data_IF_095796406788
#
_entry.id   IF_095796406788
#
_cell.length_a   1.000
_cell.length_b   1.000
_cell.length_c   1.000
_cell.angle_alpha   90.00
_cell.angle_beta   90.00
_cell.angle_gamma   90.00
#
_symmetry.space_group_name_H-M   'P 1'
#
loop_
_entity.id
_entity.type
_entity.pdbx_description
1 polymer ?
#
# COMPACT_ATOMS: atom_id res chain seq x y z
N UNK A 1 53.67 -58.91 -49.90
CA UNK A 1 53.17 -57.79 -49.96
C UNK A 1 52.21 -56.81 -49.00
N UNK A 2 52.86 -56.70 -47.63
CA UNK A 2 51.69 -56.68 -46.65
C UNK A 2 50.98 -55.54 -46.34
N UNK A 3 49.19 -55.16 -47.00
CA UNK A 3 48.62 -53.76 -46.96
C UNK A 3 48.48 -53.47 -45.40
N UNK A 4 48.97 -52.70 -45.33
CA UNK A 4 48.22 -51.90 -43.57
C UNK A 4 46.95 -51.12 -43.66
N UNK A 5 46.22 -51.38 -43.09
CA UNK A 5 45.03 -50.70 -43.17
C UNK A 5 44.91 -49.54 -42.17
N UNK A 6 44.80 -48.30 -42.32
CA UNK A 6 44.67 -47.19 -41.78
C UNK A 6 43.68 -47.45 -40.82
N UNK A 7 43.40 -47.44 -39.26
CA UNK A 7 42.38 -47.05 -38.71
C UNK A 7 42.12 -45.69 -38.65
N UNK A 8 41.36 -45.17 -39.01
CA UNK A 8 41.23 -43.61 -38.54
C UNK A 8 39.86 -44.02 -37.21
N UNK A 9 40.57 -43.75 -36.20
CA UNK A 9 39.53 -43.09 -35.14
C UNK A 9 38.60 -42.04 -34.77
N UNK A 10 37.65 -41.60 -34.89
CA UNK A 10 36.53 -40.61 -34.71
C UNK A 10 36.83 -40.43 -33.24
N UNK A 11 37.40 -39.42 -33.17
CA UNK A 11 37.13 -39.12 -31.42
C UNK A 11 35.95 -37.99 -31.39
N UNK A 12 34.86 -38.41 -31.04
CA UNK A 12 33.42 -37.71 -30.37
C UNK A 12 33.59 -37.26 -29.14
N UNK A 13 34.03 -35.89 -29.18
CA UNK A 13 33.98 -35.01 -28.25
C UNK A 13 32.88 -35.06 -27.40
N UNK A 14 32.20 -34.93 -26.37
CA UNK A 14 30.78 -34.52 -26.09
C UNK A 14 30.99 -33.30 -25.22
N UNK A 15 30.23 -32.41 -25.91
CA UNK A 15 30.34 -30.99 -25.19
C UNK A 15 29.25 -30.83 -24.26
N UNK A 16 29.43 -31.25 -22.68
CA UNK A 16 28.50 -31.14 -22.01
C UNK A 16 28.54 -29.51 -21.53
N UNK A 17 27.36 -29.09 -22.09
CA UNK A 17 26.57 -27.98 -21.73
C UNK A 17 26.40 -27.64 -20.10
N UNK A 18 27.16 -26.97 -19.31
CA UNK A 18 26.87 -26.45 -18.30
C UNK A 18 26.25 -25.04 -18.36
N UNK A 19 24.59 -24.94 -18.20
CA UNK A 19 23.89 -23.34 -17.86
C UNK A 19 24.45 -23.21 -16.44
N UNK A 20 25.35 -22.00 -16.73
CA UNK A 20 25.52 -21.02 -15.63
C UNK A 20 24.45 -20.01 -15.61
N UNK A 21 23.39 -19.82 -14.40
CA UNK A 21 22.42 -18.78 -14.00
C UNK A 21 23.34 -17.28 -13.22
N UNK A 22 23.55 -16.83 -14.26
CA UNK A 22 24.10 -15.26 -13.65
C UNK A 22 23.24 -14.54 -12.69
N UNK A 23 23.41 -15.18 -11.47
CA UNK A 23 22.60 -14.43 -10.05
C UNK A 23 23.91 -13.70 -9.64
N UNK A 24 24.01 -12.34 -9.84
CA UNK A 24 24.51 -10.89 -9.40
C UNK A 24 24.25 -10.87 -7.63
N UNK A 25 25.07 -11.54 -6.84
CA UNK A 25 25.39 -10.66 -5.19
C UNK A 25 25.85 -9.78 -5.39
N UNK A 26 25.07 -8.75 -4.75
CA UNK A 26 25.91 -7.37 -4.46
C UNK A 26 26.05 -7.78 -2.29
N UNK A 27 26.68 -7.10 -2.16
CA UNK A 27 27.02 -7.35 -0.77
C UNK A 27 26.68 -8.46 -0.31
N UNK A 28 26.46 -9.69 -0.74
CA UNK A 28 26.34 -11.11 0.02
C UNK A 28 26.86 -12.36 -0.85
N UNK A 29 27.24 -13.41 -0.26
CA UNK A 29 28.06 -14.54 -0.81
C UNK A 29 27.43 -15.37 -1.47
N UNK A 30 26.38 -15.46 -1.11
CA UNK A 30 25.23 -17.00 -1.62
C UNK A 30 23.24 -15.82 -1.65
N UNK A 31 23.63 -14.98 -3.07
CA UNK A 31 22.27 -14.65 -3.38
C UNK A 31 21.28 -15.48 -3.70
N UNK A 32 20.03 -15.25 -2.92
CA UNK A 32 18.95 -16.36 -3.17
C UNK A 32 17.72 -16.08 -4.10
N UNK A 33 18.13 -14.66 -4.75
CA UNK A 33 16.87 -14.29 -5.81
C UNK A 33 18.13 -13.93 -6.92
N UNK A 34 17.89 -13.46 -8.20
CA UNK A 34 17.92 -13.15 -9.75
C UNK A 34 18.64 -11.58 -8.88
N UNK A 35 18.07 -10.95 -7.86
CA UNK A 35 18.80 -9.78 -7.50
C UNK A 35 18.48 -9.77 -6.10
N UNK A 36 19.72 -9.67 -5.18
CA UNK A 36 19.44 -9.49 -3.66
C UNK A 36 20.58 -8.35 -3.52
N UNK A 37 19.81 -7.32 -2.37
CA UNK A 37 20.89 -6.45 -1.71
C UNK A 37 21.06 -7.15 -0.39
N UNK A 38 22.08 -6.60 -0.34
CA UNK A 38 22.72 -7.41 1.43
C UNK A 38 22.97 -6.00 2.13
N UNK A 39 22.08 -5.78 3.33
CA UNK A 39 22.82 -5.27 4.50
C UNK A 39 23.95 -5.07 4.95
N UNK A 40 24.79 -3.95 6.09
CA UNK A 40 25.88 -3.82 6.27
C UNK A 40 24.97 -3.68 7.77
N UNK A 41 26.27 -4.22 8.29
CA UNK A 41 26.30 -4.19 10.15
C UNK A 41 26.52 -2.72 10.49
N UNK A 42 27.06 -2.18 10.36
CA UNK A 42 27.21 -0.31 10.57
C UNK A 42 26.66 0.15 10.73
N UNK A 43 25.99 0.80 11.84
CA UNK A 43 24.71 1.65 11.94
C UNK A 43 25.17 3.08 11.51
N UNK A 44 26.35 3.39 10.65
CA UNK A 44 26.92 5.04 10.47
C UNK A 44 26.49 5.10 8.95
N UNK A 45 25.77 3.88 7.97
CA UNK A 45 25.73 3.80 6.93
C UNK A 45 24.41 3.67 6.48
N UNK A 46 23.83 4.80 5.42
CA UNK A 46 22.61 4.79 4.87
C UNK A 46 22.55 3.83 3.91
N UNK A 47 21.35 2.78 3.78
CA UNK A 47 21.04 1.55 3.21
C UNK A 47 19.88 1.62 2.33
N UNK A 48 19.80 1.31 1.33
CA UNK A 48 18.61 1.55 0.59
C UNK A 48 18.88 1.30 -0.92
N UNK A 49 17.72 0.99 -1.86
CA UNK A 49 17.82 1.09 -3.34
C UNK A 49 16.86 2.67 -3.97
N UNK A 50 17.38 3.08 -4.14
CA UNK A 50 17.33 4.43 -4.65
C UNK A 50 16.65 4.33 -6.09
N UNK A 51 15.27 4.79 -6.18
CA UNK A 51 14.44 4.52 -7.42
C UNK A 51 14.72 5.40 -8.33
N UNK A 52 14.27 5.44 -9.70
CA UNK A 52 14.24 6.75 -10.53
C UNK A 52 13.39 7.59 -9.93
N UNK A 53 13.72 8.81 -9.71
CA UNK A 53 13.06 9.95 -9.40
C UNK A 53 12.72 11.07 -10.59
N UNK A 54 11.43 11.39 -10.98
CA UNK A 54 11.29 12.09 -11.84
C UNK A 54 10.00 13.21 -11.58
N UNK A 55 10.05 14.14 -12.27
CA UNK A 55 8.19 15.08 -12.39
C UNK A 55 7.32 14.62 -13.08
N UNK A 56 6.33 14.69 -12.99
CA UNK A 56 4.96 14.41 -13.35
C UNK A 56 4.82 14.70 -15.16
N UNK A 57 5.32 15.65 -15.22
CA UNK A 57 5.22 16.60 -17.03
C UNK A 57 6.80 15.69 -17.43
N UNK A 58 7.82 15.02 -17.18
CA UNK A 58 8.71 13.81 -17.66
C UNK A 58 8.38 12.51 -17.80
N UNK A 59 7.64 12.51 -16.83
CA UNK A 59 6.62 10.88 -16.86
C UNK A 59 5.70 10.54 -18.20
N UNK A 60 4.83 12.26 -18.04
CA UNK A 60 3.84 11.97 -19.32
C UNK A 60 4.00 12.69 -20.74
N UNK A 61 5.80 13.04 -20.69
CA UNK A 61 6.65 13.09 -21.62
C UNK A 61 6.91 11.29 -22.32
N UNK A 62 7.00 10.46 -21.41
CA UNK A 62 7.69 9.27 -21.69
C UNK A 62 5.95 8.39 -22.10
N UNK A 63 5.04 8.68 -22.14
CA UNK A 63 3.59 8.00 -22.28
C UNK A 63 4.13 6.60 -23.04
N UNK A 64 4.64 7.55 -24.08
CA UNK A 64 4.38 5.87 -25.39
C UNK A 64 5.27 4.78 -24.95
N UNK A 65 6.13 5.45 -24.29
CA UNK A 65 7.16 3.62 -23.62
C UNK A 65 6.93 2.94 -22.41
N UNK A 66 6.06 3.47 -21.83
CA UNK A 66 4.84 2.49 -20.73
C UNK A 66 4.28 1.25 -21.36
N UNK A 67 4.23 0.52 -21.96
CA UNK A 67 3.69 -0.66 -22.82
C UNK A 67 3.85 -1.50 -21.83
N UNK A 68 2.84 -2.76 -22.00
CA UNK A 68 2.38 -3.93 -21.46
C UNK A 68 4.15 -4.69 -20.63
N UNK A 69 5.03 -4.64 -21.59
CA UNK A 69 6.40 -5.22 -20.75
C UNK A 69 7.14 -4.10 -19.35
N UNK A 70 6.79 -2.82 -19.28
CA UNK A 70 6.41 -1.98 -18.36
C UNK A 70 5.99 -1.33 -16.92
N UNK A 71 5.07 -3.13 -17.28
CA UNK A 71 4.10 -3.26 -15.96
C UNK A 71 4.86 -3.67 -14.89
N UNK A 72 4.03 -2.94 -13.44
CA UNK A 72 4.67 -3.21 -12.54
C UNK A 72 6.32 -2.36 -11.97
N UNK A 73 6.73 -1.65 -13.31
CA UNK A 73 7.81 -0.22 -12.98
C UNK A 73 6.97 0.21 -11.89
N UNK A 74 8.56 0.82 -11.24
CA UNK A 74 7.87 1.81 -9.88
C UNK A 74 9.06 3.41 -10.03
N UNK A 75 8.06 3.75 -9.78
CA UNK A 75 8.84 5.36 -10.14
C UNK A 75 8.65 6.36 -8.53
N UNK A 76 9.23 7.19 -8.13
CA UNK A 76 9.00 8.37 -7.27
C UNK A 76 8.79 9.77 -7.96
N UNK A 77 7.52 10.48 -8.29
CA UNK A 77 7.20 11.19 -8.85
C UNK A 77 7.64 12.41 -7.82
N UNK A 78 8.01 13.52 -8.09
CA UNK A 78 8.36 14.35 -7.74
C UNK A 78 7.15 15.68 -7.72
N UNK A 79 6.70 16.02 -8.15
CA UNK A 79 6.23 17.41 -8.67
C UNK A 79 4.54 16.43 -9.68
N UNK A 80 3.54 17.18 -9.57
CA UNK A 80 2.50 16.76 -10.22
C UNK A 80 2.71 17.23 -11.62
N UNK A 81 1.85 16.65 -12.96
CA UNK A 81 2.09 16.95 -14.10
C UNK A 81 0.98 18.17 -13.99
N UNK A 82 0.99 19.33 -15.19
CA UNK A 82 0.53 20.40 -15.31
C UNK A 82 -0.77 19.88 -16.28
N UNK A 83 -0.03 19.17 -17.24
CA UNK A 83 -1.54 18.65 -17.82
C UNK A 83 -1.23 17.35 -18.09
N UNK A 84 -2.11 17.12 -17.05
CA UNK A 84 -2.21 15.11 -17.52
C UNK A 84 -2.92 14.43 -18.61
N UNK A 85 -1.86 13.39 -18.51
CA UNK A 85 -2.60 12.28 -19.69
C UNK A 85 -3.44 11.44 -18.97
N UNK A 86 -3.98 10.41 -19.88
CA UNK A 86 -4.96 9.13 -19.51
C UNK A 86 -4.11 8.40 -18.50
N UNK A 87 -2.72 8.24 -18.74
CA UNK A 87 -1.88 7.19 -17.83
C UNK A 87 -1.03 8.01 -16.65
N UNK A 88 -1.40 9.45 -16.53
CA UNK A 88 -0.67 9.98 -15.29
C UNK A 88 -1.84 10.50 -14.78
N UNK A 89 -3.10 10.52 -15.02
CA UNK A 89 -4.29 10.94 -14.61
C UNK A 89 -4.47 11.44 -12.66
N UNK A 90 -3.77 9.78 -12.82
CA UNK A 90 -3.99 9.67 -11.55
C UNK A 90 -2.85 9.93 -10.37
N UNK A 91 -1.80 10.68 -10.66
CA UNK A 91 -0.60 11.62 -9.93
C UNK A 91 -1.25 12.97 -9.48
N UNK A 92 -2.01 13.11 -8.46
CA UNK A 92 -2.06 14.38 -7.76
C UNK A 92 -1.74 14.77 -6.21
N UNK A 93 -0.44 14.29 -6.29
CA UNK A 93 0.68 14.68 -5.26
C UNK A 93 2.09 13.87 -5.72
N UNK A 94 3.13 14.17 -5.21
CA UNK A 94 4.33 13.75 -5.38
C UNK A 94 4.61 12.41 -4.21
N UNK A 95 5.08 11.29 -4.71
CA UNK A 95 5.12 10.43 -4.11
C UNK A 95 5.48 8.87 -4.45
N UNK A 96 5.59 7.66 -4.50
CA UNK A 96 5.72 6.22 -5.13
C UNK A 96 4.83 5.78 -6.00
N UNK A 97 4.49 5.68 -7.23
CA UNK A 97 4.14 5.64 -8.16
C UNK A 97 4.29 4.07 -9.09
N UNK A 98 3.12 3.20 -9.10
CA UNK A 98 4.08 1.91 -9.87
C UNK A 98 3.00 1.92 -11.28
N UNK A 99 3.28 1.67 -12.34
CA UNK A 99 2.65 1.37 -13.92
C UNK A 99 1.81 0.11 -14.08
N UNK A 100 0.37 -0.08 -14.04
CA UNK A 100 -0.82 -0.87 -13.90
C UNK A 100 -0.82 -0.95 -15.81
N UNK A 101 -0.18 -1.56 -16.68
CA UNK A 101 -0.54 -1.69 -17.83
C UNK A 101 -2.21 -1.87 -18.25
N UNK A 102 -2.79 -3.06 -17.36
CA UNK A 102 -4.10 -3.65 -17.98
C UNK A 102 -5.28 -2.24 -17.31
N UNK A 103 -4.63 -1.48 -16.61
CA UNK A 103 -6.07 0.11 -16.44
C UNK A 103 -4.93 0.97 -17.19
N UNK A 104 -4.00 0.60 -17.82
CA UNK A 104 -2.88 1.62 -18.61
C UNK A 104 -2.79 3.32 -17.69
N UNK A 105 -2.17 2.80 -16.33
CA UNK A 105 -2.55 4.27 -15.24
C UNK A 105 -1.59 3.98 -14.55
N UNK A 106 -0.80 5.26 -13.95
CA UNK A 106 -0.14 5.47 -13.17
C UNK A 106 -0.58 5.18 -11.31
N UNK A 107 -0.30 4.44 -10.41
CA UNK A 107 -1.22 3.65 -9.58
C UNK A 107 -0.16 4.57 -7.98
N UNK A 108 -1.03 5.22 -7.42
CA UNK A 108 -0.34 5.61 -6.04
C UNK A 108 0.17 4.22 -5.27
N UNK A 109 1.53 3.92 -4.78
CA UNK A 109 1.80 3.21 -3.85
C UNK A 109 1.06 3.78 -2.14
N UNK A 110 1.12 4.68 -2.06
CA UNK A 110 0.97 5.26 -0.74
C UNK A 110 -0.63 4.76 -0.69
N UNK A 111 -1.23 4.74 0.73
CA UNK A 111 -2.11 4.13 1.30
C UNK A 111 -3.22 5.82 1.82
N UNK A 112 -4.17 5.18 1.61
CA UNK A 112 -5.49 6.40 1.76
C UNK A 112 -4.40 7.15 3.21
N UNK A 113 -4.42 8.30 3.42
CA UNK A 113 -3.89 9.17 4.18
C UNK A 113 -5.50 8.97 5.24
N UNK A 114 -6.09 9.26 5.17
CA UNK A 114 -7.40 8.72 6.30
C UNK A 114 -8.74 8.23 5.70
N UNK A 115 -9.41 8.06 6.69
CA UNK A 115 -10.97 7.49 6.06
C UNK A 115 -12.08 7.61 7.24
N UNK A 116 -13.33 8.25 6.47
CA UNK A 116 -14.37 8.26 7.88
C UNK A 116 -14.58 6.67 8.47
N UNK A 117 -14.46 7.10 9.92
CA UNK A 117 -15.13 5.73 10.52
C UNK A 117 -16.38 5.40 9.82
N UNK A 118 -16.90 3.64 10.02
CA UNK A 118 -17.90 2.84 9.42
C UNK A 118 -19.58 3.76 10.70
N UNK A 119 -20.37 4.05 10.38
CA UNK A 119 -21.56 4.32 10.73
C UNK A 119 -21.52 3.44 11.80
N UNK A 120 -21.73 4.58 13.28
CA UNK A 120 -22.06 3.92 14.36
C UNK A 120 -23.42 4.93 15.33
N UNK A 121 -23.80 3.99 15.82
CA UNK A 121 -25.26 4.49 16.62
C UNK A 121 -24.86 4.85 17.95
N UNK A 122 -24.72 6.16 18.33
CA UNK A 122 -25.01 6.70 19.36
C UNK A 122 -26.20 7.17 20.29
N UNK A 123 -26.74 5.71 20.89
CA UNK A 123 -27.69 5.90 22.04
C UNK A 123 -27.71 7.17 22.74
N UNK A 124 -29.46 8.01 22.54
CA UNK A 124 -29.26 9.07 23.16
C UNK A 124 -30.44 9.04 24.01
N UNK A 125 -31.07 8.19 24.23
CA UNK A 125 -32.58 7.86 24.96
C UNK A 125 -32.29 7.61 26.63
N UNK A 126 -30.64 7.09 26.49
CA UNK A 126 -30.05 7.01 27.99
C UNK A 126 -29.26 8.51 28.11
N UNK A 127 -29.61 9.26 29.05
CA UNK A 127 -28.90 10.29 29.53
C UNK A 127 -27.45 10.05 30.32
N UNK A 128 -26.49 11.03 30.45
CA UNK A 128 -25.10 10.86 31.03
C UNK A 128 -24.14 10.41 30.87
N UNK A 129 -23.14 10.17 31.32
CA UNK A 129 -21.61 9.57 30.93
C UNK A 129 -21.92 8.69 30.09
N UNK A 130 -21.09 8.24 28.70
CA UNK A 130 -20.84 7.11 28.06
C UNK A 130 -19.67 7.16 27.80
N UNK A 131 -19.09 5.74 27.25
CA UNK A 131 -18.27 5.82 26.49
C UNK A 131 -18.03 4.50 25.29
N UNK A 132 -17.63 4.58 24.61
CA UNK A 132 -17.15 4.18 22.92
C UNK A 132 -16.00 3.45 22.71
N UNK A 133 -15.22 2.58 22.14
CA UNK A 133 -13.89 2.35 21.75
C UNK A 133 -14.63 2.15 19.98
N UNK A 134 -13.96 3.23 19.70
CA UNK A 134 -14.15 3.32 18.15
C UNK A 134 -13.39 2.67 17.59
N UNK A 135 -12.12 1.86 17.77
CA UNK A 135 -11.63 0.88 17.33
C UNK A 135 -12.12 0.05 17.14
N UNK A 136 -12.45 -0.39 18.41
CA UNK A 136 -13.50 -1.59 18.37
C UNK A 136 -14.26 -2.25 17.47
N UNK A 137 -15.10 -0.71 17.18
CA UNK A 137 -16.49 -1.29 16.51
C UNK A 137 -16.30 -0.94 15.04
N UNK A 138 -14.87 -0.54 14.50
CA UNK A 138 -14.37 -0.32 13.54
C UNK A 138 -14.00 -1.54 13.26
N UNK A 139 -13.47 -2.31 14.10
CA UNK A 139 -12.72 -3.64 13.86
C UNK A 139 -13.93 -4.85 13.63
N UNK A 140 -14.99 -4.78 14.27
CA UNK A 140 -15.70 -5.40 14.25
C UNK A 140 -16.63 -5.16 12.65
N UNK A 141 -16.81 -4.13 12.51
CA UNK A 141 -18.10 -3.63 11.29
C UNK A 141 -17.06 -4.33 9.93
N UNK A 142 -15.29 -4.32 9.85
CA UNK A 142 -14.51 -4.24 8.82
C UNK A 142 -14.14 -5.84 8.87
N UNK A 143 -14.23 -6.67 9.78
CA UNK A 143 -13.89 -8.18 10.14
C UNK A 143 -15.28 -9.13 9.38
N UNK A 144 -15.98 -8.42 10.01
CA UNK A 144 -17.32 -9.03 9.85
C UNK A 144 -18.68 -7.90 9.12
N UNK A 145 -18.38 -8.04 8.04
CA UNK A 145 -19.83 -7.01 7.50
C UNK A 145 -20.54 -7.72 7.27
N UNK A 146 -22.13 -7.30 7.35
CA UNK A 146 -22.98 -7.45 7.31
C UNK A 146 -23.93 -8.32 6.40
N UNK A 147 -23.05 -7.80 5.27
CA UNK A 147 -23.69 -8.60 3.87
C UNK A 147 -22.06 -8.19 3.06
N UNK A 148 -21.85 -9.50 1.92
CA UNK A 148 -20.53 -9.14 1.27
C UNK A 148 -21.20 -9.19 -0.27
N UNK A 149 -20.70 -9.03 -1.08
CA UNK A 149 -20.59 -9.28 -2.45
C UNK A 149 -20.60 -10.93 -2.67
N UNK A 150 -20.91 -11.46 -3.85
CA UNK A 150 -20.63 -12.36 -4.68
C UNK A 150 -19.56 -12.72 -4.90
N UNK A 151 -18.22 -13.52 -4.59
CA UNK A 151 -16.79 -13.89 -4.20
C UNK A 151 -16.26 -13.16 -3.88
N UNK A 152 -16.26 -12.03 -2.76
CA UNK A 152 -15.74 -11.34 -1.85
C UNK A 152 -15.00 -12.08 -1.12
N UNK A 153 -13.67 -11.70 -0.37
CA UNK A 153 -13.08 -12.60 0.36
C UNK A 153 -13.84 -12.26 2.36
N UNK A 154 -15.00 -11.85 1.75
CA UNK A 154 -15.75 -11.21 3.44
C UNK A 154 -15.43 -10.46 4.81
N UNK A 155 -14.52 -9.76 4.20
CA UNK A 155 -13.40 -9.33 5.26
C UNK A 155 -12.91 -7.77 4.44
N UNK A 156 -12.71 -6.90 5.11
CA UNK A 156 -12.55 -5.43 4.73
C UNK A 156 -11.37 -5.45 5.21
N UNK A 157 -9.77 -4.92 4.96
CA UNK A 157 -8.78 -4.82 5.43
C UNK A 157 -8.52 -4.13 6.52
N UNK A 158 -8.24 -4.45 7.48
CA UNK A 158 -7.99 -3.23 8.83
C UNK A 158 -6.49 -3.31 9.39
N UNK A 159 -6.49 -2.05 9.83
CA UNK A 159 -5.40 -1.09 10.20
C UNK A 159 -5.21 -1.36 11.74
N UNK A 160 -4.25 -1.83 12.28
CA UNK A 160 -3.63 -1.63 13.66
C UNK A 160 -3.99 -0.18 14.52
N UNK A 161 -4.91 -0.76 15.53
CA UNK A 161 -4.98 0.43 16.63
C UNK A 161 -4.21 1.79 16.56
N UNK A 162 -2.29 1.18 16.52
CA UNK A 162 -1.50 1.98 16.62
C UNK A 162 -0.96 2.38 15.82
N UNK A 163 -1.63 2.05 13.98
CA UNK A 163 -1.25 2.88 12.76
C UNK A 163 -2.34 4.21 12.48
N UNK A 164 -3.24 4.36 13.86
CA UNK A 164 -4.35 4.91 13.76
C UNK A 164 -4.48 6.44 14.52
N UNK A 165 -4.50 7.51 14.14
CA UNK A 165 -5.17 8.82 14.77
C UNK A 165 -6.69 8.71 14.92
N UNK A 166 -7.19 9.26 16.13
CA UNK A 166 -8.73 9.70 15.53
C UNK A 166 -9.24 10.85 16.17
N UNK A 167 -10.35 11.67 15.12
CA UNK A 167 -10.63 12.98 14.99
C UNK A 167 -11.88 12.87 15.51
N UNK A 168 -12.54 13.90 16.12
CA UNK A 168 -13.86 14.33 15.79
C UNK A 168 -13.89 16.01 15.36
N UNK A 169 -14.34 15.48 13.91
CA UNK A 169 -14.31 17.08 13.12
C UNK A 169 -15.54 17.91 13.10
N UNK A 170 -16.21 17.16 13.90
CA UNK A 170 -17.85 17.69 14.20
C UNK A 170 -18.83 16.49 15.00
N UNK A 171 -19.28 17.48 15.97
CA UNK A 171 -20.56 16.97 16.77
C UNK A 171 -21.70 17.37 17.44
N UNK A 172 -22.81 17.37 17.49
CA UNK A 172 -24.02 18.09 18.08
C UNK A 172 -23.44 18.98 19.48
N UNK A 173 -22.99 19.72 19.63
CA UNK A 173 -22.70 20.33 20.83
C UNK A 173 -24.04 20.45 22.36
N UNK A 174 -25.01 21.04 21.78
CA UNK A 174 -26.25 21.14 22.53
C UNK A 174 -26.79 19.49 23.58
N UNK A 175 -26.47 18.24 22.20
CA UNK A 175 -26.48 16.90 22.75
C UNK A 175 -25.31 16.62 23.37
N UNK A 176 -24.22 16.42 23.11
CA UNK A 176 -23.06 16.35 23.67
C UNK A 176 -22.00 16.95 24.59
N UNK A 177 -21.47 16.52 25.83
CA UNK A 177 -21.03 17.66 26.15
C UNK A 177 -19.47 16.28 26.33
N UNK A 178 -18.42 16.98 27.39
CA UNK A 178 -17.07 16.48 27.82
C UNK A 178 -16.93 15.56 26.59
N UNK A 179 -17.34 15.77 25.39
CA UNK A 179 -16.35 14.82 24.17
C UNK A 179 -14.58 14.83 24.41
N UNK A 180 -13.96 13.64 24.50
CA UNK A 180 -12.49 13.47 24.58
C UNK A 180 -12.34 11.91 23.92
N UNK A 181 -11.09 11.93 23.32
CA UNK A 181 -10.52 11.22 22.87
C UNK A 181 -9.28 10.68 22.97
N UNK A 182 -8.78 9.33 23.32
CA UNK A 182 -7.66 9.02 23.38
C UNK A 182 -6.72 8.30 22.34
N UNK A 183 -5.42 7.92 22.36
CA UNK A 183 -5.25 7.44 21.52
C UNK A 183 -4.53 5.87 21.25
N UNK A 184 -5.93 5.44 21.74
CA UNK A 184 -6.24 3.94 21.75
C UNK A 184 -8.08 3.94 20.94
N UNK A 185 -8.47 5.35 20.76
CA UNK A 185 -9.89 5.24 19.92
C UNK A 185 -10.54 5.30 20.92
N UNK A 186 -10.41 5.73 22.55
CA UNK A 186 -11.46 5.42 23.62
C UNK A 186 -12.29 6.49 23.74
N UNK A 187 -13.75 6.54 23.26
CA UNK A 187 -14.33 8.28 22.78
C UNK A 187 -14.66 7.77 24.31
N UNK A 188 -14.99 9.34 25.10
CA UNK A 188 -15.80 9.94 26.43
C UNK A 188 -16.35 10.72 26.10
N UNK A 189 -17.86 10.76 26.50
CA UNK A 189 -19.06 11.95 26.18
C UNK A 189 -20.05 11.44 27.02
N UNK A 190 -20.90 12.92 27.48
CA UNK A 190 -22.04 12.88 28.04
C UNK A 190 -23.15 13.19 26.59
N UNK A 191 -24.31 12.61 27.16
CA UNK A 191 -25.06 12.56 26.51
C UNK A 191 -26.41 13.78 27.13
N UNK A 192 -26.44 14.65 27.14
CA UNK A 192 -27.67 15.99 27.71
C UNK A 192 -29.06 15.66 27.42
N UNK A 193 -29.41 15.39 25.88
CA UNK A 193 -30.71 15.57 25.41
C UNK A 193 -31.06 14.13 24.50
N UNK A 194 -32.70 14.11 24.32
CA UNK A 194 -32.44 13.35 22.72
C UNK A 194 -32.32 14.18 21.94
N UNK A 195 -31.37 13.03 20.85
CA UNK A 195 -31.30 12.98 19.45
C UNK A 195 -32.40 13.49 18.50
N UNK A 196 -31.85 14.70 17.63
CA UNK A 196 -33.11 15.17 16.60
C UNK A 196 -32.92 14.40 15.62
N UNK A 197 -33.58 14.62 14.06
CA UNK A 197 -33.31 14.32 13.07
C UNK A 197 -32.13 15.03 12.20
N UNK A 198 -31.16 15.85 13.03
CA UNK A 198 -30.20 16.91 12.51
C UNK A 198 -29.24 16.52 13.33
N UNK A 199 -29.03 15.79 14.08
CA UNK A 199 -27.75 15.41 15.07
C UNK A 199 -27.33 14.35 14.41
N UNK A 200 -26.13 14.59 14.49
CA UNK A 200 -24.57 13.74 14.19
C UNK A 200 -23.50 14.24 14.75
N UNK A 201 -22.25 12.96 14.41
CA UNK A 201 -20.84 13.43 15.11
C UNK A 201 -20.20 13.00 13.68
N UNK A 202 -18.94 14.03 13.67
CA UNK A 202 -18.14 12.95 12.28
C UNK A 202 -17.19 12.70 12.78
N UNK A 203 -16.46 11.56 12.73
CA UNK A 203 -15.70 11.07 12.74
C UNK A 203 -14.80 10.87 11.87
N UNK A 204 -13.16 10.94 11.98
CA UNK A 204 -12.45 10.66 11.25
C UNK A 204 -10.76 9.83 11.30
N UNK A 205 -10.57 8.50 10.36
CA UNK A 205 -9.23 8.03 11.10
C UNK A 205 -8.27 8.36 10.44
N UNK A 206 -7.32 8.46 10.61
CA UNK A 206 -6.04 9.14 9.63
C UNK A 206 -4.97 8.14 10.26
N UNK A 207 -4.26 7.40 8.69
CA UNK A 207 -3.57 6.78 8.88
C UNK A 207 -1.85 7.12 9.33
N UNK A 208 -1.04 6.97 9.92
CA UNK A 208 -0.07 7.07 10.99
C UNK A 208 1.71 6.87 9.58
#
# INVERSE_FOLDING_TARGET
MNIQIIKFSLISSFASFVICYGQVGINTISPKSTFELGRSSSPNIAEGLLTVRMTGNALAGKDNYYGTDQNATVVYVTTTPTTPSLKTSNINSPGFYYYNSVLSKWLSLSMPKFFYMPSIIFDTTVLGPKTKDLYQLYYDQFTSPAKSSAGASGKIPVLGKNDLEYYITYYDTSLFSNVSIDANGLLNYTVNSNASETSFMNIVFVVK
#
